data_IF_479215457666
#
_entry.id   IF_479215457666
#
_cell.length_a   1.000
_cell.length_b   1.000
_cell.length_c   1.000
_cell.angle_alpha   90.00
_cell.angle_beta   90.00
_cell.angle_gamma   90.00
#
_symmetry.space_group_name_H-M   'P 1'
#
loop_
_entity.id
_entity.type
_entity.pdbx_description
1 polymer ?
#
# COMPACT_ATOMS: atom_id res chain seq x y z
N UNK A 1 -15.86 0.05 -46.31
CA UNK A 1 -16.24 2.21 -45.46
C UNK A 1 -15.72 1.85 -44.56
N UNK A 2 -14.24 2.25 -44.03
CA UNK A 2 -14.01 2.66 -42.85
C UNK A 2 -14.38 3.59 -42.02
N UNK A 3 -14.93 3.20 -41.05
CA UNK A 3 -15.68 3.81 -40.10
C UNK A 3 -14.26 5.23 -39.42
N UNK A 4 -15.07 6.57 -40.08
CA UNK A 4 -13.66 7.38 -39.10
C UNK A 4 -13.64 7.01 -37.37
N UNK A 5 -14.70 6.38 -37.00
CA UNK A 5 -14.23 5.64 -35.33
C UNK A 5 -12.67 4.36 -35.39
N UNK A 6 -12.60 4.27 -36.58
CA UNK A 6 -11.25 3.19 -36.49
C UNK A 6 -10.09 4.35 -36.51
N UNK A 7 -9.74 5.38 -36.79
CA UNK A 7 -8.96 6.16 -36.80
C UNK A 7 -8.82 6.90 -35.36
N UNK A 8 -9.69 6.99 -34.46
CA UNK A 8 -9.57 7.55 -33.23
C UNK A 8 -9.20 6.99 -32.33
N UNK A 9 -9.22 5.56 -32.07
CA UNK A 9 -8.98 4.30 -31.26
C UNK A 9 -7.61 4.20 -31.50
N UNK A 10 -6.54 3.96 -32.36
CA UNK A 10 -5.34 3.70 -32.54
C UNK A 10 -4.37 5.47 -31.73
N UNK A 11 -5.44 6.43 -32.55
CA UNK A 11 -4.46 7.75 -32.24
C UNK A 11 -5.30 8.12 -30.23
N UNK A 12 -5.67 7.41 -29.75
CA UNK A 12 -5.88 7.27 -28.63
C UNK A 12 -5.23 6.97 -27.91
N UNK A 13 -4.57 5.35 -28.32
CA UNK A 13 -3.72 4.71 -27.47
C UNK A 13 -2.17 4.88 -27.84
N UNK A 14 -1.99 5.65 -29.43
CA UNK A 14 -0.73 5.87 -29.21
C UNK A 14 -0.55 7.30 -28.16
N UNK A 15 -1.67 8.16 -27.78
CA UNK A 15 -1.51 9.43 -26.80
C UNK A 15 -1.35 8.69 -25.49
N UNK A 16 -1.85 7.70 -25.13
CA UNK A 16 -2.44 7.01 -24.00
C UNK A 16 -3.32 7.40 -23.27
N UNK A 17 -4.38 7.83 -23.50
CA UNK A 17 -5.90 8.38 -23.09
C UNK A 17 -6.52 7.05 -23.14
N UNK A 18 -6.44 5.87 -23.06
CA UNK A 18 -6.76 4.66 -23.05
C UNK A 18 -6.00 3.85 -22.30
N UNK A 19 -4.94 3.95 -21.69
CA UNK A 19 -4.27 3.36 -20.63
C UNK A 19 -3.71 3.89 -19.10
N UNK A 20 -4.57 5.36 -19.11
CA UNK A 20 -4.21 5.99 -17.69
C UNK A 20 -4.30 5.14 -16.44
N UNK A 21 -5.16 4.15 -16.28
CA UNK A 21 -5.56 3.22 -15.05
C UNK A 21 -3.90 2.24 -14.76
N UNK A 22 -3.92 1.77 -16.26
CA UNK A 22 -2.42 0.71 -15.98
C UNK A 22 -1.49 1.20 -15.41
N UNK A 23 -0.70 2.48 -15.90
CA UNK A 23 -0.03 3.28 -16.04
C UNK A 23 0.42 3.85 -14.55
N UNK A 24 -0.73 4.50 -13.91
CA UNK A 24 -1.09 4.29 -12.44
C UNK A 24 -0.67 3.52 -11.73
N UNK A 25 -1.25 2.21 -11.55
CA UNK A 25 -1.38 1.52 -10.76
C UNK A 25 0.41 0.76 -10.77
N UNK A 26 0.66 1.10 -11.91
CA UNK A 26 2.30 0.40 -12.32
C UNK A 26 3.49 1.73 -11.38
N UNK A 27 3.02 2.65 -11.57
CA UNK A 27 3.74 4.06 -10.88
C UNK A 27 3.59 3.52 -8.65
N UNK A 28 1.81 3.41 -8.66
CA UNK A 28 1.82 3.10 -7.39
C UNK A 28 2.90 1.96 -6.57
N UNK A 29 2.41 1.18 -7.43
CA UNK A 29 3.46 -0.35 -6.80
C UNK A 29 5.09 -0.05 -7.30
N UNK A 30 5.41 0.31 -7.99
CA UNK A 30 7.18 1.17 -7.75
C UNK A 30 7.25 1.85 -6.86
N UNK A 31 6.38 2.91 -6.30
CA UNK A 31 6.74 3.67 -5.67
C UNK A 31 6.57 3.10 -3.96
N UNK A 32 5.59 2.61 -3.83
CA UNK A 32 5.31 2.05 -2.81
C UNK A 32 6.52 0.88 -2.36
N UNK A 33 6.94 0.25 -3.57
CA UNK A 33 8.31 -0.46 -2.94
C UNK A 33 9.30 -0.10 -2.85
N UNK A 34 9.90 0.98 -3.82
CA UNK A 34 10.89 1.96 -2.80
C UNK A 34 10.50 2.47 -1.78
N UNK A 35 9.72 2.91 -1.56
CA UNK A 35 9.21 3.26 0.27
C UNK A 35 9.34 2.37 0.99
N UNK A 36 8.65 1.48 0.91
CA UNK A 36 8.49 -0.26 1.75
C UNK A 36 10.59 -0.87 2.04
N UNK A 37 11.16 -0.66 1.08
CA UNK A 37 12.80 -0.63 1.16
C UNK A 37 13.05 0.24 2.13
N UNK A 38 13.06 1.27 2.04
CA UNK A 38 13.45 2.43 3.06
C UNK A 38 12.75 2.27 4.49
N UNK A 39 11.80 2.30 4.51
CA UNK A 39 10.86 2.11 5.99
C UNK A 39 11.15 0.81 6.74
N UNK A 40 11.18 -0.30 6.36
CA UNK A 40 11.18 -1.84 6.58
C UNK A 40 12.35 -1.80 7.40
N UNK A 41 13.58 -0.80 6.40
CA UNK A 41 14.83 -1.17 6.83
C UNK A 41 15.08 -0.14 8.29
N UNK A 42 14.39 0.80 8.18
CA UNK A 42 14.32 1.72 9.45
C UNK A 42 13.39 0.78 10.57
N UNK A 43 12.44 0.23 10.44
CA UNK A 43 12.00 -0.57 10.83
C UNK A 43 12.52 -1.31 11.57
N UNK A 44 13.51 -2.48 10.92
CA UNK A 44 13.69 -3.49 11.38
C UNK A 44 14.98 -2.81 12.55
N UNK A 45 15.60 -2.04 11.92
CA UNK A 45 16.65 -1.31 12.76
C UNK A 45 16.12 -0.68 14.27
N UNK A 46 14.84 -0.26 14.24
CA UNK A 46 14.10 0.82 15.15
C UNK A 46 13.65 -1.12 16.23
N UNK A 47 13.16 -2.00 15.41
CA UNK A 47 12.95 -3.18 15.98
C UNK A 47 14.00 -3.91 16.98
N UNK A 48 15.04 -4.38 16.41
CA UNK A 48 16.26 -4.63 16.99
C UNK A 48 16.74 -3.91 18.01
N UNK A 49 16.31 -2.12 18.27
CA UNK A 49 16.91 -1.14 19.48
C UNK A 49 16.35 -1.83 20.40
N UNK A 50 14.64 -1.48 20.28
CA UNK A 50 13.68 -1.90 20.82
C UNK A 50 13.00 -3.45 21.67
N UNK A 51 13.90 -4.17 21.30
CA UNK A 51 13.42 -6.15 20.66
C UNK A 51 13.76 -6.14 22.34
N UNK A 52 14.35 -5.73 23.17
CA UNK A 52 15.00 -6.26 24.88
C UNK A 52 14.31 -5.29 25.45
N UNK A 53 13.33 -4.35 25.38
CA UNK A 53 12.87 -3.08 26.29
C UNK A 53 11.53 -3.01 26.85
N UNK A 54 11.64 -2.23 28.14
CA UNK A 54 10.33 -2.65 28.44
C UNK A 54 9.35 -2.07 27.63
N UNK A 55 7.82 -2.09 27.94
CA UNK A 55 6.48 -1.55 27.38
C UNK A 55 6.50 -0.33 27.21
N UNK A 56 7.29 0.27 28.44
CA UNK A 56 7.50 2.07 29.13
C UNK A 56 8.07 2.39 28.31
N UNK A 57 9.18 1.65 27.51
CA UNK A 57 10.78 2.13 26.90
C UNK A 57 10.51 1.96 25.51
N UNK A 58 9.75 1.31 25.37
CA UNK A 58 9.09 1.20 24.03
C UNK A 58 7.92 2.46 23.53
N UNK A 59 7.06 2.45 24.43
CA UNK A 59 5.89 3.51 24.41
C UNK A 59 6.63 4.88 24.22
N UNK A 60 7.92 4.91 24.95
CA UNK A 60 8.65 6.12 25.32
C UNK A 60 9.01 6.50 23.91
N UNK A 61 9.71 5.70 23.42
CA UNK A 61 10.23 5.94 21.53
C UNK A 61 9.47 6.15 20.94
N UNK A 62 7.99 5.57 20.82
CA UNK A 62 6.90 6.12 20.15
C UNK A 62 6.19 7.43 20.75
N UNK A 63 6.18 7.98 21.50
CA UNK A 63 6.42 9.43 22.00
C UNK A 63 6.74 10.37 21.41
N UNK A 64 8.06 9.88 20.60
CA UNK A 64 8.86 11.08 19.55
C UNK A 64 8.13 10.97 18.36
N UNK A 65 7.83 12.00 17.99
CA UNK A 65 6.93 12.43 16.64
C UNK A 65 7.69 11.83 15.36
N UNK A 66 8.63 12.20 15.44
CA UNK A 66 9.30 11.45 14.63
C UNK A 66 8.93 9.99 14.37
N UNK A 67 9.73 9.67 15.23
CA UNK A 67 9.13 7.83 15.35
C UNK A 67 7.65 7.16 14.82
N UNK A 68 6.91 7.99 15.41
CA UNK A 68 5.51 7.41 15.03
C UNK A 68 5.17 7.99 13.68
N UNK A 69 5.41 9.12 12.93
CA UNK A 69 5.38 9.50 11.86
C UNK A 69 5.94 8.48 10.78
N UNK A 70 7.39 7.83 11.07
CA UNK A 70 8.07 7.48 9.90
C UNK A 70 7.36 5.26 10.52
N UNK A 71 6.90 5.32 11.59
CA UNK A 71 5.64 4.22 11.31
C UNK A 71 4.57 3.95 10.67
N UNK A 72 3.81 5.61 11.20
CA UNK A 72 2.66 5.73 10.26
C UNK A 72 2.92 5.14 8.64
N UNK A 73 4.01 6.17 8.30
CA UNK A 73 4.32 6.00 6.80
C UNK A 73 4.34 4.57 6.54
N UNK A 74 4.97 3.82 6.97
CA UNK A 74 5.64 2.42 6.55
C UNK A 74 4.49 1.48 6.93
N UNK A 75 3.37 1.66 7.62
CA UNK A 75 2.13 0.82 7.67
C UNK A 75 1.45 1.58 5.93
N UNK A 76 1.31 2.31 6.03
CA UNK A 76 0.74 3.05 4.81
C UNK A 76 1.67 2.33 3.31
N UNK A 77 2.29 3.05 3.48
CA UNK A 77 2.87 2.31 2.15
C UNK A 77 3.25 0.85 2.07
N UNK A 78 3.33 -0.01 3.61
CA UNK A 78 3.27 -1.28 3.41
C UNK A 78 1.88 -1.91 2.96
N UNK A 79 0.73 -1.34 3.57
CA UNK A 79 -0.75 -2.09 3.15
C UNK A 79 -1.03 -1.86 1.67
N UNK A 80 -0.77 -0.44 1.22
CA UNK A 80 -0.38 -0.03 -0.02
C UNK A 80 0.03 -0.79 -1.06
N UNK A 81 0.68 -1.42 -1.14
CA UNK A 81 1.94 -2.32 -1.61
C UNK A 81 1.16 -4.04 -1.43
N UNK A 82 0.70 -4.27 -0.50
CA UNK A 82 -0.08 -5.26 -0.45
C UNK A 82 -0.95 -5.57 -1.07
N UNK A 83 -1.78 -4.44 -1.03
CA UNK A 83 -3.17 -4.01 -1.61
C UNK A 83 -2.88 -4.38 -2.76
N UNK A 84 -1.70 -3.88 -3.84
CA UNK A 84 -1.35 -3.46 -4.88
C UNK A 84 -0.88 -4.65 -5.60
N UNK A 85 -0.54 -5.59 -5.41
CA UNK A 85 0.30 -6.96 -5.51
C UNK A 85 -0.91 -7.96 -5.60
N UNK A 86 -1.57 -7.92 -4.50
CA UNK A 86 -2.42 -9.16 -4.37
C UNK A 86 -3.82 -8.89 -5.35
N UNK A 87 -3.69 -7.87 -5.64
CA UNK A 87 -4.92 -7.11 -6.80
C UNK A 87 -4.40 -7.71 -8.12
N UNK A 88 -3.04 -7.93 -8.33
CA UNK A 88 -2.32 -8.33 -9.58
C UNK A 88 -2.78 -10.18 -9.70
N UNK A 89 -2.62 -10.06 -8.38
CA UNK A 89 -2.62 -12.06 -8.10
C UNK A 89 -3.93 -12.44 -8.43
N UNK A 90 -4.81 -11.82 -8.03
CA UNK A 90 -6.51 -11.79 -8.42
C UNK A 90 -6.74 -11.71 -9.69
N UNK A 91 -6.17 -10.69 -10.35
CA UNK A 91 -6.59 -10.32 -12.16
C UNK A 91 -5.88 -11.54 -12.73
N UNK A 92 -4.80 -12.18 -12.13
CA UNK A 92 -3.92 -12.85 -12.88
C UNK A 92 -4.53 -14.42 -13.09
N UNK A 93 -4.70 -14.42 -11.85
CA UNK A 93 -4.82 -16.03 -11.87
C UNK A 93 -6.46 -16.60 -11.39
N UNK A 94 -7.74 -15.53 -10.55
CA UNK A 94 -8.78 -15.80 -10.38
C UNK A 94 -9.82 -15.25 -11.55
N UNK A 95 -10.49 -16.09 -12.17
CA UNK A 95 -11.75 -16.28 -13.49
C UNK A 95 -12.91 -16.36 -13.21
N UNK A 96 -13.90 -15.69 -13.65
CA UNK A 96 -15.37 -15.89 -13.33
C UNK A 96 -16.18 -14.84 -12.22
N UNK A 97 -16.66 -15.70 -12.00
CA UNK A 97 -17.71 -14.56 -10.60
C UNK A 97 -16.67 -14.50 -9.47
N UNK A 98 -16.33 -15.08 -9.31
CA UNK A 98 -15.37 -15.02 -7.55
C UNK A 98 -14.12 -14.06 -7.88
N UNK A 99 -14.25 -13.35 -9.03
CA UNK A 99 -12.78 -12.06 -8.84
C UNK A 99 -13.19 -11.19 -8.37
N UNK A 100 -14.57 -10.63 -8.71
CA UNK A 100 -14.85 -8.94 -8.13
C UNK A 100 -14.97 -9.39 -6.65
N UNK A 101 -15.75 -10.39 -6.09
CA UNK A 101 -15.70 -10.61 -4.10
C UNK A 101 -14.33 -10.32 -4.24
N UNK A 102 -13.25 -11.38 -4.07
CA UNK A 102 -12.45 -11.09 -3.96
C UNK A 102 -11.04 -10.08 -4.00
N UNK A 103 -11.73 -9.27 -5.42
CA UNK A 103 -10.78 -7.50 -4.84
C UNK A 103 -11.39 -7.02 -4.18
N UNK A 104 -12.87 -7.02 -3.85
CA UNK A 104 -13.71 -6.06 -2.58
C UNK A 104 -12.57 -6.57 -1.26
N UNK A 105 -12.85 -7.58 -0.97
CA UNK A 105 -12.12 -8.36 0.46
C UNK A 105 -11.09 -7.92 0.48
N UNK A 106 -10.05 -8.32 -0.41
CA UNK A 106 -8.76 -7.75 -0.31
C UNK A 106 -8.34 -6.17 0.12
N UNK A 107 -9.77 -5.17 -0.52
CA UNK A 107 -9.65 -3.74 -0.63
C UNK A 107 -9.78 -3.50 1.30
N UNK A 108 -11.11 -4.07 1.99
CA UNK A 108 -11.31 -4.53 3.13
C UNK A 108 -10.33 -4.51 4.02
N UNK A 109 -9.07 -6.24 3.73
CA UNK A 109 -8.53 -6.61 4.14
C UNK A 109 -7.01 -5.31 4.35
N UNK A 110 -6.76 -5.23 3.35
CA UNK A 110 -5.84 -3.59 3.30
C UNK A 110 -6.32 -2.53 4.38
N UNK A 111 -7.75 -2.18 4.42
CA UNK A 111 -8.20 -1.03 4.79
C UNK A 111 -8.14 -1.61 6.37
N UNK A 112 -9.03 -2.77 6.92
CA UNK A 112 -8.72 -2.38 8.58
C UNK A 112 -7.38 -3.44 8.64
N UNK A 113 -6.35 -4.02 8.23
CA UNK A 113 -4.70 -3.60 8.27
C UNK A 113 -4.51 -2.40 8.89
N UNK A 114 -4.48 -1.44 7.80
CA UNK A 114 -4.02 -0.29 8.06
C UNK A 114 -4.53 0.37 8.99
N UNK A 115 -6.07 0.48 9.47
CA UNK A 115 -6.59 1.57 10.69
C UNK A 115 -6.06 0.54 11.63
N UNK A 116 -6.25 -0.67 12.09
CA UNK A 116 -5.45 -1.37 13.54
C UNK A 116 -4.15 -1.41 13.74
N UNK A 117 -3.62 -1.41 12.40
CA UNK A 117 -1.86 -0.61 13.08
C UNK A 117 -1.97 1.22 13.27
N UNK A 118 -2.42 1.90 12.08
CA UNK A 118 -2.34 3.46 12.91
C UNK A 118 -3.33 3.59 13.91
N UNK A 119 -4.01 2.73 14.71
CA UNK A 119 -4.55 3.11 15.69
C UNK A 119 -3.72 2.36 16.96
N UNK A 120 -2.97 1.44 16.91
CA UNK A 120 -2.10 0.57 17.59
C UNK A 120 -1.06 1.92 17.95
N UNK A 121 -0.43 2.77 16.56
CA UNK A 121 0.97 3.52 16.57
C UNK A 121 -0.05 4.90 17.00
N UNK A 122 -1.08 5.08 17.24
CA UNK A 122 -1.45 6.75 17.34
C UNK A 122 -1.84 6.04 19.42
N UNK A 123 -2.21 5.16 20.03
CA UNK A 123 -2.24 4.89 20.91
C UNK A 123 -0.91 4.73 21.83
N UNK A 124 -0.27 3.80 21.32
CA UNK A 124 1.63 4.15 21.61
C UNK A 124 2.38 5.60 21.81
N UNK A 125 2.22 6.16 20.79
CA UNK A 125 2.25 7.63 20.25
C UNK A 125 1.61 8.62 21.79
N UNK A 126 0.84 8.75 22.08
CA UNK A 126 -0.07 9.39 22.72
C UNK A 126 -0.13 9.14 24.28
N UNK A 127 0.34 7.76 24.43
CA UNK A 127 0.31 7.12 25.40
C UNK A 127 -1.13 6.98 26.27
N UNK A 128 -2.14 6.63 25.16
CA UNK A 128 -3.93 6.31 25.77
C UNK A 128 -4.10 4.79 25.72
#
# INVERSE_FOLDING_TARGET
EASMSDFRTPLRRVRGLGAGGGTEHFWRQRLTALSNAVLITVFVILLLTLMNDSYGEVRAAFANPFVGILMALMVVSATIHMKLGMQIIIEDYVHGGTKLPLLILNTFFAIAVAAACLYAIVKLSFGV
#
